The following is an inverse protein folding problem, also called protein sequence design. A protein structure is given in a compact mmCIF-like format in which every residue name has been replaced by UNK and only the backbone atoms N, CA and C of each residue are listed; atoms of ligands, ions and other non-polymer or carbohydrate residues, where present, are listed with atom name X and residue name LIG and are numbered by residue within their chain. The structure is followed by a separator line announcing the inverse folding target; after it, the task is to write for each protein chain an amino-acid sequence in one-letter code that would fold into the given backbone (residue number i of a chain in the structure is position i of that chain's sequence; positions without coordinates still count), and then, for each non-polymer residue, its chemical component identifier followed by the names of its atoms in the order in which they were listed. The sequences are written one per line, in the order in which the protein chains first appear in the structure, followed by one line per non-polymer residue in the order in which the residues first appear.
data_IF_181006108406
#
_entry.id   IF_181006108406
#
_cell.length_a   1.000
_cell.length_b   1.000
_cell.length_c   1.000
_cell.angle_alpha   90.00
_cell.angle_beta   90.00
_cell.angle_gamma   90.00
#
_symmetry.space_group_name_H-M   'P 1'
#
loop_
_entity.id
_entity.type
_entity.pdbx_description
1 polymer ?
#
# COMPACT_ATOMS: atom_id res chain seq x y z
N UNK A 1 -37.01 19.55 41.07
CA UNK A 1 -36.69 20.03 39.55
C UNK A 1 -35.62 18.46 39.89
N UNK A 2 -35.84 17.18 39.43
CA UNK A 2 -35.06 15.88 39.58
C UNK A 2 -33.41 16.16 38.99
N UNK A 3 -32.46 16.90 39.76
CA UNK A 3 -31.04 16.68 38.59
C UNK A 3 -30.90 14.87 38.24
N UNK A 4 -31.21 13.89 38.47
CA UNK A 4 -31.51 12.38 38.47
C UNK A 4 -32.10 12.24 37.44
N UNK A 5 -33.36 13.00 36.79
CA UNK A 5 -33.67 12.49 35.70
C UNK A 5 -33.33 13.12 34.47
N UNK A 6 -32.58 14.32 34.40
CA UNK A 6 -31.38 15.43 33.64
C UNK A 6 -30.53 14.50 33.23
N UNK A 7 -29.69 13.42 34.22
CA UNK A 7 -28.87 12.88 33.72
C UNK A 7 -28.92 11.57 33.08
N UNK A 8 -30.26 10.93 33.48
CA UNK A 8 -30.50 9.75 32.63
C UNK A 8 -30.98 10.43 31.27
N UNK A 9 -31.63 11.37 30.74
CA UNK A 9 -31.93 12.01 29.68
C UNK A 9 -30.59 12.48 28.55
N UNK A 10 -29.58 12.59 29.51
CA UNK A 10 -28.54 12.75 28.77
C UNK A 10 -27.57 11.89 28.39
N UNK A 11 -27.87 10.61 29.22
CA UNK A 11 -26.90 9.29 29.08
C UNK A 11 -27.64 9.05 27.66
N UNK A 12 -28.81 8.84 28.16
CA UNK A 12 -29.76 8.23 26.55
C UNK A 12 -29.60 8.88 25.04
N UNK A 13 -29.50 10.37 25.40
CA UNK A 13 -28.86 10.99 24.29
C UNK A 13 -27.99 10.89 23.48
N UNK A 14 -27.20 10.91 24.35
CA UNK A 14 -25.23 10.36 23.59
C UNK A 14 -24.92 9.24 23.62
N UNK A 15 -26.09 7.94 24.22
CA UNK A 15 -26.16 6.93 23.62
C UNK A 15 -26.74 6.42 22.07
N UNK A 16 -28.19 7.27 22.03
CA UNK A 16 -28.37 7.68 20.71
C UNK A 16 -27.69 8.46 19.51
N UNK A 17 -26.35 8.97 19.67
CA UNK A 17 -25.66 9.48 19.12
C UNK A 17 -24.71 8.89 18.31
N UNK A 18 -24.30 7.84 19.35
CA UNK A 18 -23.11 6.67 19.12
C UNK A 18 -24.04 5.92 18.56
N UNK A 19 -25.20 4.97 18.76
CA UNK A 19 -26.20 4.12 17.46
C UNK A 19 -26.23 4.31 15.85
N UNK A 20 -26.32 6.19 15.82
CA UNK A 20 -26.61 6.81 14.80
C UNK A 20 -25.46 6.67 13.72
N UNK A 21 -24.38 6.42 14.49
CA UNK A 21 -22.79 6.34 13.75
C UNK A 21 -22.25 5.29 12.74
N UNK A 22 -24.02 4.70 12.79
CA UNK A 22 -23.87 3.42 11.42
C UNK A 22 -23.28 3.86 10.20
N UNK A 23 -22.20 4.41 9.32
CA UNK A 23 -22.07 4.37 8.00
C UNK A 23 -22.74 3.84 7.37
N UNK A 24 -23.88 4.30 6.55
CA UNK A 24 -24.65 3.69 5.60
C UNK A 24 -23.66 2.99 4.28
N UNK A 25 -23.41 2.23 4.84
CA UNK A 25 -22.82 1.14 3.57
C UNK A 25 -23.01 1.33 2.14
N UNK A 26 -22.84 2.53 1.29
CA UNK A 26 -23.23 3.23 0.34
C UNK A 26 -22.88 1.80 -0.83
N UNK A 27 -23.66 1.58 -1.88
CA UNK A 27 -23.89 0.34 -2.74
C UNK A 27 -23.04 0.79 -4.14
N UNK A 28 -21.97 0.11 -4.21
CA UNK A 28 -21.03 0.39 -4.63
C UNK A 28 -21.28 1.38 -6.49
N UNK A 29 -21.06 1.93 -7.01
CA UNK A 29 -21.64 1.99 -8.28
C UNK A 29 -21.60 0.81 -9.60
N UNK A 30 -23.01 0.81 -10.29
CA UNK A 30 -22.60 -0.33 -11.18
C UNK A 30 -21.27 -0.17 -11.99
N UNK A 31 -20.78 -1.33 -11.97
CA UNK A 31 -19.41 -1.83 -12.67
C UNK A 31 -18.52 -1.86 -11.77
N UNK A 32 -18.27 -1.68 -10.68
CA UNK A 32 -17.27 -1.06 -9.62
C UNK A 32 -17.30 -2.96 -8.73
N UNK A 33 -18.29 -3.01 -8.58
CA UNK A 33 -18.70 -4.50 -7.76
C UNK A 33 -18.98 -5.68 -8.63
N UNK A 34 -17.83 -6.19 -8.98
CA UNK A 34 -17.45 -7.33 -10.02
C UNK A 34 -17.25 -8.14 -9.25
N UNK A 35 -17.92 -9.47 -8.94
CA UNK A 35 -17.02 -10.85 -8.89
C UNK A 35 -17.39 -11.71 -10.33
N UNK A 36 -15.92 -12.12 -10.63
CA UNK A 36 -15.74 -12.97 -11.12
C UNK A 36 -16.41 -13.99 -11.08
N UNK A 37 -16.59 -15.07 -12.45
CA UNK A 37 -17.11 -16.78 -12.11
C UNK A 37 -15.20 -17.01 -11.53
N UNK A 38 -15.57 -18.13 -10.82
CA UNK A 38 -14.49 -19.60 -10.22
C UNK A 38 -14.02 -19.91 -11.68
N UNK A 39 -12.98 -20.09 -11.89
CA UNK A 39 -12.14 -20.76 -13.06
C UNK A 39 -11.21 -21.47 -13.01
N UNK A 40 -10.77 -22.62 -12.97
CA UNK A 40 -9.85 -23.71 -12.87
C UNK A 40 -8.73 -23.15 -13.31
N UNK A 41 -7.45 -22.83 -12.73
CA UNK A 41 -6.48 -22.54 -12.73
C UNK A 41 -5.05 -23.74 -12.65
N UNK A 42 -4.17 -24.39 -13.42
CA UNK A 42 -2.89 -24.83 -12.85
C UNK A 42 -1.80 -23.89 -13.53
N UNK A 43 -2.12 -22.53 -13.99
CA UNK A 43 -0.83 -21.49 -13.93
C UNK A 43 -0.61 -21.14 -12.73
N UNK A 44 -0.54 -21.36 -11.14
CA UNK A 44 -0.61 -21.01 -9.66
C UNK A 44 0.80 -21.02 -9.15
N UNK A 45 1.23 -19.83 -9.29
CA UNK A 45 2.67 -20.37 -7.98
C UNK A 45 2.53 -19.45 -6.95
N UNK A 46 2.91 -20.56 -5.82
CA UNK A 46 2.99 -19.24 -4.19
C UNK A 46 3.82 -19.20 -4.10
N UNK A 47 4.32 -17.88 -3.88
CA UNK A 47 5.43 -16.73 -3.09
C UNK A 47 5.15 -16.62 -1.82
N UNK A 48 6.56 -16.75 -1.11
CA UNK A 48 6.26 -16.27 0.24
C UNK A 48 7.47 -15.51 0.86
N UNK A 49 7.52 -14.49 2.15
CA UNK A 49 8.54 -14.14 2.48
C UNK A 49 8.24 -14.80 3.76
N UNK A 50 9.75 -15.53 4.57
CA UNK A 50 9.64 -15.95 5.92
C UNK A 50 10.97 -15.53 6.65
N UNK A 51 10.75 -15.11 8.08
CA UNK A 51 12.07 -15.07 9.06
C UNK A 51 11.82 -16.02 9.70
N UNK A 52 13.04 -16.90 10.00
CA UNK A 52 13.00 -17.81 11.03
C UNK A 52 14.00 -18.29 11.92
N UNK A 53 14.20 -19.32 12.69
CA UNK A 53 15.30 -19.44 12.90
C UNK A 53 15.77 -20.84 12.79
N UNK A 54 17.19 -21.07 12.39
CA UNK A 54 17.99 -22.40 11.63
C UNK A 54 18.03 -23.60 12.89
N UNK A 55 18.31 -24.67 12.53
CA UNK A 55 18.69 -25.20 13.40
C UNK A 55 19.73 -24.69 14.48
N UNK A 56 20.67 -24.17 14.23
CA UNK A 56 22.18 -23.32 14.99
C UNK A 56 21.47 -22.12 15.60
N UNK A 57 20.43 -22.10 15.59
CA UNK A 57 19.43 -20.87 16.05
C UNK A 57 19.87 -19.62 15.28
N UNK A 58 20.60 -19.11 14.39
CA UNK A 58 20.32 -18.07 13.72
C UNK A 58 19.15 -17.42 12.76
N UNK A 59 19.14 -16.31 12.67
CA UNK A 59 17.75 -15.73 12.00
C UNK A 59 18.44 -15.86 9.94
N UNK A 60 17.19 -16.46 9.90
CA UNK A 60 17.15 -16.51 8.04
C UNK A 60 16.18 -15.91 7.69
N UNK A 61 16.58 -15.48 6.72
CA UNK A 61 15.55 -15.11 5.79
C UNK A 61 15.04 -15.37 4.34
N UNK A 62 13.79 -16.33 3.91
CA UNK A 62 13.67 -16.48 2.58
C UNK A 62 12.94 -15.05 2.07
N UNK A 63 13.00 -14.64 0.98
CA UNK A 63 12.42 -13.26 0.77
C UNK A 63 11.99 -13.62 -0.95
N UNK A 64 11.25 -14.34 -1.53
CA UNK A 64 10.46 -14.76 -2.17
C UNK A 64 9.53 -14.25 -2.91
N UNK A 65 8.68 -13.13 -2.29
CA UNK A 65 7.84 -12.29 -2.86
C UNK A 65 8.78 -11.44 -3.61
N UNK A 66 9.57 -10.51 -3.16
CA UNK A 66 10.75 -9.61 -3.71
C UNK A 66 11.32 -9.94 -4.58
N UNK A 67 11.68 -11.11 -5.09
CA UNK A 67 12.32 -11.70 -5.92
C UNK A 67 11.38 -12.13 -7.27
N UNK A 68 10.18 -12.39 -6.70
CA UNK A 68 9.68 -12.93 -8.12
C UNK A 68 8.87 -11.51 -8.33
N UNK A 69 8.76 -10.27 -7.53
CA UNK A 69 8.69 -8.70 -7.70
C UNK A 69 9.66 -8.18 -8.64
N UNK A 70 10.72 -8.54 -8.52
CA UNK A 70 11.50 -7.72 -9.04
C UNK A 70 11.92 -8.99 -10.81
N UNK A 71 12.08 -9.68 -10.26
CA UNK A 71 11.82 -10.80 -11.68
C UNK A 71 10.45 -10.27 -12.38
N UNK A 72 9.03 -9.45 -12.42
CA UNK A 72 8.47 -8.90 -13.01
C UNK A 72 8.58 -7.31 -13.35
N UNK A 73 9.35 -6.65 -13.00
CA UNK A 73 10.37 -5.47 -13.23
C UNK A 73 11.13 -6.28 -14.46
N UNK A 74 12.00 -6.89 -14.30
CA UNK A 74 12.85 -7.32 -15.25
C UNK A 74 12.21 -7.55 -16.50
N UNK A 75 10.98 -8.56 -16.24
CA UNK A 75 10.62 -8.87 -17.55
C UNK A 75 9.71 -8.20 -18.28
N UNK A 76 9.08 -6.91 -18.15
CA UNK A 76 8.32 -5.66 -18.16
C UNK A 76 9.44 -5.34 -20.16
N UNK A 77 8.04 -5.12 -20.74
CA UNK A 77 8.24 -4.78 -21.91
C UNK A 77 7.26 -3.48 -22.81
N UNK A 78 6.48 -3.24 -22.55
CA UNK A 78 5.43 -2.57 -23.30
C UNK A 78 5.02 -1.56 -21.68
N UNK A 79 4.32 -2.19 -20.88
CA UNK A 79 4.08 -1.39 -19.54
C UNK A 79 4.04 -1.92 -18.50
N UNK A 80 4.45 -1.47 -17.08
CA UNK A 80 4.47 -1.55 -15.83
C UNK A 80 3.85 -0.65 -15.01
N UNK A 81 2.93 -1.18 -14.45
CA UNK A 81 2.09 -0.43 -13.08
C UNK A 81 2.48 -1.25 -11.85
N UNK A 82 3.05 -0.07 -11.21
CA UNK A 82 3.63 -0.37 -9.92
C UNK A 82 2.30 0.40 -8.66
N UNK A 83 1.71 -0.53 -7.72
CA UNK A 83 0.92 0.48 -6.63
C UNK A 83 1.53 0.03 -5.38
N UNK A 84 1.79 0.64 -4.43
CA UNK A 84 2.77 0.87 -2.81
C UNK A 84 1.80 1.74 -2.24
N UNK A 85 1.24 1.22 -1.65
CA UNK A 85 1.00 1.82 -0.24
C UNK A 85 1.69 2.50 0.36
N UNK A 86 2.93 1.54 1.37
CA UNK A 86 4.24 1.90 1.65
C UNK A 86 5.22 1.80 0.94
N UNK A 87 5.85 2.97 0.39
CA UNK A 87 6.65 3.01 -0.69
C UNK A 87 8.48 3.58 -0.30
N UNK A 88 8.87 3.39 1.23
CA UNK A 88 10.12 4.02 2.04
C UNK A 88 10.60 3.23 2.65
N UNK A 89 11.75 3.83 3.02
CA UNK A 89 12.88 2.94 4.06
C UNK A 89 13.00 3.49 5.24
N UNK A 90 11.72 4.48 6.55
CA UNK A 90 11.58 5.15 6.84
C UNK A 90 11.54 4.23 8.37
N UNK A 91 12.92 4.46 8.93
CA UNK A 91 13.06 3.06 10.35
C UNK A 91 14.02 3.83 10.96
N UNK A 92 14.32 3.57 11.84
CA UNK A 92 15.17 3.66 13.25
C UNK A 92 16.71 2.71 12.63
N UNK A 93 17.01 3.06 11.89
CA UNK A 93 18.55 2.28 11.49
C UNK A 93 19.62 1.97 12.60
N UNK A 94 19.57 2.82 13.87
CA UNK A 94 20.44 2.73 14.64
C UNK A 94 19.97 1.33 15.48
N UNK A 95 18.45 0.63 15.68
CA UNK A 95 17.95 -0.47 16.43
C UNK A 95 17.46 -1.21 15.72
N UNK A 96 17.45 -1.05 14.40
CA UNK A 96 17.02 -2.06 13.54
C UNK A 96 17.74 -2.64 12.03
N UNK A 97 17.90 -3.19 11.98
CA UNK A 97 18.15 -3.62 10.21
C UNK A 97 17.28 -4.74 9.31
N UNK A 98 16.86 -4.01 8.59
CA UNK A 98 16.20 -4.64 7.27
C UNK A 98 16.35 -4.17 5.89
N UNK A 99 16.46 -4.95 4.96
CA UNK A 99 16.89 -4.61 3.71
C UNK A 99 15.87 -3.48 3.17
N UNK A 100 17.02 -2.28 2.61
CA UNK A 100 16.15 -1.10 1.60
C UNK A 100 15.50 -1.64 0.57
N UNK A 101 14.36 -2.14 0.65
CA UNK A 101 13.45 -2.97 -0.60
C UNK A 101 13.12 -1.95 -1.57
N UNK A 102 12.71 -0.44 -0.42
CA UNK A 102 12.09 0.94 -1.56
C UNK A 102 13.14 1.34 -2.36
N UNK A 103 14.12 1.29 -2.12
CA UNK A 103 15.76 1.79 -2.37
C UNK A 103 16.09 0.89 -3.45
N UNK A 104 16.18 -0.75 -3.32
CA UNK A 104 16.40 -1.81 -4.40
C UNK A 104 15.82 -1.78 -5.78
N UNK A 105 14.18 -1.60 -5.11
CA UNK A 105 13.36 -1.59 -6.79
C UNK A 105 13.12 -0.32 -7.29
N UNK A 106 13.43 1.07 -6.06
CA UNK A 106 13.49 2.07 -7.15
C UNK A 106 14.58 2.29 -8.33
N UNK A 107 15.48 1.72 -7.67
CA UNK A 107 16.91 1.39 -8.38
C UNK A 107 16.85 0.35 -9.78
N UNK A 108 15.93 -0.41 -9.65
CA UNK A 108 14.91 -1.43 -10.91
C UNK A 108 14.46 -0.85 -11.75
N UNK A 109 13.32 -0.07 -11.26
CA UNK A 109 12.85 0.87 -12.00
C UNK A 109 13.14 1.66 -12.74
N UNK A 110 13.95 2.59 -12.41
CA UNK A 110 14.94 3.42 -13.11
C UNK A 110 16.03 2.70 -13.94
N UNK A 111 16.58 1.69 -13.44
CA UNK A 111 17.66 0.98 -14.40
C UNK A 111 16.42 0.61 -15.64
N UNK A 112 15.58 -0.33 -15.27
CA UNK A 112 14.52 -1.01 -16.12
C UNK A 112 13.60 0.04 -17.76
N UNK A 113 13.68 1.37 -16.94
CA UNK A 113 13.15 2.71 -17.66
C UNK A 113 14.90 3.40 -18.90
N UNK A 114 15.57 3.39 -17.92
CA UNK A 114 17.02 3.96 -18.94
C UNK A 114 17.02 3.00 -20.10
N UNK A 115 17.13 1.50 -19.96
CA UNK A 115 17.18 0.36 -20.80
C UNK A 115 16.40 0.28 -21.82
N UNK A 116 14.88 0.89 -21.41
CA UNK A 116 14.05 0.64 -22.34
C UNK A 116 13.62 1.90 -22.28
N UNK A 117 13.72 3.00 -22.62
CA UNK A 117 12.87 4.22 -22.72
C UNK A 117 11.34 4.31 -23.39
N UNK A 118 11.10 3.65 -24.31
CA UNK A 118 9.55 3.62 -24.75
C UNK A 118 8.13 2.13 -23.90
N UNK A 119 9.40 2.10 -22.58
CA UNK A 119 8.44 1.29 -21.67
C UNK A 119 7.46 2.39 -20.66
N UNK A 120 6.36 2.43 -20.67
CA UNK A 120 5.46 2.86 -19.97
C UNK A 120 5.44 2.71 -18.92
N UNK A 121 6.36 3.38 -17.63
CA UNK A 121 6.07 3.01 -16.09
C UNK A 121 5.12 3.95 -15.45
N UNK A 122 4.22 3.71 -14.73
CA UNK A 122 3.55 4.46 -13.70
C UNK A 122 3.62 3.75 -12.10
N UNK A 123 4.01 4.11 -11.47
CA UNK A 123 3.86 3.85 -10.00
C UNK A 123 2.74 4.99 -9.57
N UNK A 124 2.07 4.26 -8.59
CA UNK A 124 1.28 4.43 -7.57
C UNK A 124 1.16 4.59 -6.04
N UNK A 125 1.43 5.69 -5.56
CA UNK A 125 1.82 5.94 -4.31
C UNK A 125 0.80 6.68 -3.57
N UNK A 126 0.92 6.42 -2.21
CA UNK A 126 0.03 7.29 -1.24
C UNK A 126 0.90 8.10 -0.47
N UNK A 127 0.07 9.07 -0.17
CA UNK A 127 0.29 10.53 0.47
C UNK A 127 1.11 10.41 1.85
N UNK A 128 0.89 9.07 2.07
CA UNK A 128 1.59 8.63 3.45
C UNK A 128 3.52 8.42 3.47
N UNK A 129 3.78 8.21 2.32
CA UNK A 129 5.45 7.93 1.70
C UNK A 129 6.03 9.69 2.11
N UNK A 130 5.59 11.21 1.83
CA UNK A 130 6.14 11.85 2.26
C UNK A 130 5.34 12.80 3.19
N UNK A 131 4.70 11.84 4.13
CA UNK A 131 3.67 12.60 5.46
C UNK A 131 3.51 13.78 5.18
N UNK A 132 2.43 13.21 4.06
CA UNK A 132 1.29 14.55 3.12
C UNK A 132 1.96 15.63 2.38
N UNK A 133 2.98 15.54 2.11
CA UNK A 133 3.66 16.60 1.64
C UNK A 133 4.66 17.49 2.58
N UNK A 134 4.72 17.11 3.90
CA UNK A 134 5.65 17.29 4.93
C UNK A 134 7.47 17.09 4.04
N UNK A 135 7.65 16.59 2.86
CA UNK A 135 9.40 16.28 3.06
C UNK A 135 8.78 15.82 1.70
N UNK A 136 9.89 16.45 0.68
CA UNK A 136 10.23 15.63 -0.68
C UNK A 136 10.95 14.49 -0.07
N UNK A 137 9.90 13.15 -0.81
CA UNK A 137 10.38 12.10 -1.04
C UNK A 137 11.34 11.32 -2.20
N UNK A 138 12.92 11.62 -1.76
CA UNK A 138 14.03 10.89 -2.85
C UNK A 138 13.72 10.10 -3.81
N UNK A 139 13.09 9.08 -3.44
CA UNK A 139 12.91 7.76 -4.41
C UNK A 139 11.99 8.57 -5.45
N UNK A 140 10.86 9.02 -4.92
CA UNK A 140 9.84 9.60 -5.86
C UNK A 140 10.44 10.88 -6.94
N UNK A 141 10.86 11.59 -6.10
CA UNK A 141 11.74 12.33 -7.01
C UNK A 141 13.46 12.11 -8.08
N UNK A 142 13.44 10.89 -7.93
CA UNK A 142 14.53 10.19 -8.52
C UNK A 142 13.49 9.49 -9.52
N UNK A 143 12.61 8.82 -9.37
CA UNK A 143 11.66 8.41 -10.29
C UNK A 143 10.82 9.05 -11.34
N UNK A 144 10.66 9.95 -10.83
CA UNK A 144 10.10 11.38 -11.79
C UNK A 144 11.71 12.29 -12.88
N UNK A 145 12.44 11.50 -12.17
CA UNK A 145 13.29 12.60 -12.84
C UNK A 145 14.01 11.64 -14.44
N UNK A 146 13.97 10.11 -13.74
CA UNK A 146 14.17 9.17 -14.43
C UNK A 146 12.92 9.09 -15.74
N UNK A 147 12.17 10.01 -16.28
CA UNK A 147 10.76 9.86 -16.60
C UNK A 147 9.97 8.71 -16.16
N UNK A 148 9.71 8.48 -15.21
CA UNK A 148 8.72 7.58 -14.54
C UNK A 148 7.39 8.46 -14.11
N UNK A 149 6.39 8.12 -14.53
CA UNK A 149 4.99 8.58 -14.34
C UNK A 149 4.74 8.02 -12.66
N UNK A 150 4.90 9.20 -11.81
CA UNK A 150 4.58 8.85 -10.31
C UNK A 150 3.12 9.41 -9.90
N UNK A 151 2.61 9.08 -9.60
CA UNK A 151 1.11 9.04 -9.31
C UNK A 151 0.47 9.09 -7.97
N UNK A 152 0.54 10.21 -7.36
CA UNK A 152 0.30 10.40 -5.87
C UNK A 152 -1.52 10.36 -5.58
N UNK A 153 -2.11 9.44 -4.94
CA UNK A 153 -3.15 8.92 -4.93
C UNK A 153 -3.83 9.73 -3.76
N UNK A 154 -4.82 10.59 -4.12
CA UNK A 154 -5.78 11.39 -3.22
C UNK A 154 -6.53 10.39 -2.23
N UNK A 155 -6.21 10.27 -1.04
CA UNK A 155 -7.12 9.41 -0.34
C UNK A 155 -8.62 10.12 -0.05
N UNK A 156 -8.66 11.48 0.05
CA UNK A 156 -9.73 11.95 0.01
C UNK A 156 -10.82 11.52 -0.80
N UNK A 157 -10.64 11.20 -1.86
CA UNK A 157 -11.35 10.85 -3.22
C UNK A 157 -11.62 9.18 -3.10
N UNK A 158 -10.36 8.20 -2.14
CA UNK A 158 -10.78 7.11 -2.12
C UNK A 158 -12.46 6.57 -1.97
N UNK A 159 -12.95 5.70 -1.47
CA UNK A 159 -13.96 5.07 -0.75
C UNK A 159 -13.58 4.64 0.39
N UNK A 160 -14.21 5.37 1.50
CA UNK A 160 -13.41 4.83 3.00
C UNK A 160 -14.26 4.03 2.68
N UNK A 161 -13.12 2.84 3.59
CA UNK A 161 -13.75 1.11 4.29
C UNK A 161 -13.74 1.53 5.88
N UNK A 162 -13.10 2.42 6.65
CA UNK A 162 -13.58 2.56 7.92
C UNK A 162 -14.58 3.33 7.97
N UNK A 163 -15.87 3.13 8.74
CA UNK A 163 -16.68 4.02 9.39
C UNK A 163 -16.09 5.15 10.36
N UNK A 164 -15.79 6.31 10.09
CA UNK A 164 -15.59 7.30 11.49
C UNK A 164 -17.39 8.05 11.94
#
# INVERSE_FOLDING_TARGET
MDLAGRKKHLLIGILAVFTMSCSTIKTPPLGVDYESPLRDSDNVEFHYDLTYLDKDGNIRYDRKIWDATYKVVDEAKDYLIVEMFLFNDIYNKDKEHYPEFAKEYTRRLIKKKMENPNLKVYVLSDENNDLYGAFEHPFITEMKNAGIDVITVDIFKLKDTFPW
#
